data_IF_527004540603
#
_entry.id   IF_527004540603
#
_cell.length_a   1.000
_cell.length_b   1.000
_cell.length_c   1.000
_cell.angle_alpha   90.00
_cell.angle_beta   90.00
_cell.angle_gamma   90.00
#
_symmetry.space_group_name_H-M   'P 1'
#
loop_
_entity.id
_entity.type
_entity.pdbx_description
1 polymer ?
#
# COMPACT_ATOMS: atom_id res chain seq x y z
N UNK A 1 25.56 4.85 -29.30
CA UNK A 1 25.45 4.76 -30.37
C UNK A 1 24.61 6.32 -30.85
N UNK A 2 23.84 6.31 -29.14
CA UNK A 2 22.56 7.13 -29.35
C UNK A 2 22.81 9.24 -29.27
N UNK A 3 24.14 8.66 -28.57
CA UNK A 3 24.93 10.62 -28.70
C UNK A 3 25.35 11.30 -29.77
N UNK A 4 25.29 10.83 -30.87
CA UNK A 4 25.34 11.22 -32.17
C UNK A 4 24.11 12.26 -33.25
N UNK A 5 23.14 11.33 -32.35
CA UNK A 5 21.69 11.92 -32.71
C UNK A 5 21.33 13.41 -31.61
N UNK A 6 21.93 13.53 -30.72
CA UNK A 6 21.86 14.79 -29.72
C UNK A 6 20.59 14.56 -29.18
N UNK A 7 20.59 12.87 -28.61
CA UNK A 7 19.65 12.35 -27.16
C UNK A 7 20.18 12.28 -26.20
N UNK A 8 19.90 13.22 -25.03
CA UNK A 8 20.86 12.49 -23.32
C UNK A 8 19.55 11.49 -23.30
N UNK A 9 20.29 10.57 -22.71
CA UNK A 9 19.57 9.32 -22.06
C UNK A 9 20.10 9.38 -20.60
N UNK A 10 19.43 9.68 -19.73
CA UNK A 10 19.54 9.28 -18.16
C UNK A 10 18.89 8.77 -17.43
N UNK A 11 19.26 7.91 -16.49
CA UNK A 11 18.50 6.70 -15.65
C UNK A 11 18.41 7.76 -13.74
N UNK A 12 17.04 7.67 -13.74
CA UNK A 12 17.08 8.63 -12.06
C UNK A 12 15.72 7.75 -11.33
N UNK A 13 16.38 7.90 -9.99
CA UNK A 13 15.97 7.03 -9.10
C UNK A 13 14.79 8.13 -8.62
N UNK A 14 13.81 8.18 -8.43
CA UNK A 14 13.22 9.08 -6.92
C UNK A 14 12.88 8.31 -6.12
N UNK A 15 13.19 8.83 -4.46
CA UNK A 15 12.84 7.81 -3.36
C UNK A 15 11.76 9.42 -2.73
N UNK A 16 10.94 8.77 -2.16
CA UNK A 16 10.08 9.45 -1.45
C UNK A 16 9.56 8.65 0.17
N UNK A 17 9.76 9.18 1.20
CA UNK A 17 9.31 8.86 2.22
C UNK A 17 8.83 9.48 3.23
N UNK A 18 7.43 9.21 3.61
CA UNK A 18 6.61 9.64 4.69
C UNK A 18 6.32 8.73 5.95
N UNK A 19 6.00 9.55 7.24
CA UNK A 19 5.53 8.85 8.59
C UNK A 19 4.92 9.54 9.33
N UNK A 20 4.33 8.61 10.09
CA UNK A 20 3.09 9.33 10.69
C UNK A 20 2.58 8.67 12.24
N UNK A 21 2.35 9.24 13.02
CA UNK A 21 1.50 8.02 14.41
C UNK A 21 0.62 8.84 14.66
N UNK A 22 0.23 8.06 15.72
CA UNK A 22 -1.52 8.27 16.29
C UNK A 22 -1.11 7.48 17.44
N UNK A 23 -2.47 7.24 18.51
CA UNK A 23 -2.66 6.71 19.34
C UNK A 23 -4.06 6.00 19.27
N UNK A 24 -4.30 4.77 19.64
CA UNK A 24 -5.61 3.77 19.49
C UNK A 24 -5.86 3.16 21.03
N UNK A 25 -7.11 3.33 21.45
CA UNK A 25 -7.60 2.55 22.42
C UNK A 25 -9.04 1.77 22.53
N UNK A 26 -9.15 0.52 23.06
CA UNK A 26 -10.66 0.31 23.29
C UNK A 26 -11.09 0.41 24.90
N UNK A 27 -11.30 -0.03 25.71
CA UNK A 27 -11.87 0.34 27.04
C UNK A 27 -10.76 -0.40 27.99
N UNK A 28 -10.12 -1.16 27.29
CA UNK A 28 -9.29 -2.16 28.06
C UNK A 28 -7.79 -2.25 27.65
N UNK A 29 -7.23 -1.43 26.98
CA UNK A 29 -5.98 -1.79 25.80
C UNK A 29 -5.86 -0.51 25.16
N UNK A 30 -4.15 -0.20 24.52
CA UNK A 30 -4.03 0.71 24.18
C UNK A 30 -2.97 0.61 23.10
N UNK A 31 -2.78 1.48 21.66
CA UNK A 31 -1.55 1.24 21.33
C UNK A 31 -1.10 2.65 20.56
N UNK A 32 0.30 2.87 20.92
CA UNK A 32 0.79 4.06 19.89
C UNK A 32 1.24 3.20 18.93
N UNK A 33 0.93 4.04 17.42
CA UNK A 33 1.15 3.53 16.51
C UNK A 33 2.17 4.43 15.60
N UNK A 34 2.92 3.84 15.17
CA UNK A 34 4.05 4.05 14.28
C UNK A 34 4.16 3.68 13.00
N UNK A 35 4.15 5.01 11.95
CA UNK A 35 4.03 4.04 11.04
C UNK A 35 5.10 4.80 9.72
N UNK A 36 5.59 4.45 8.78
CA UNK A 36 6.47 4.63 7.67
C UNK A 36 5.97 4.21 5.99
N UNK A 37 6.27 5.08 5.47
CA UNK A 37 6.07 4.41 3.84
C UNK A 37 7.18 4.99 3.08
N UNK A 38 7.89 3.77 2.13
CA UNK A 38 8.82 4.65 1.44
C UNK A 38 8.58 3.94 -0.25
N UNK A 39 8.54 4.95 -1.01
CA UNK A 39 8.09 4.81 -2.41
C UNK A 39 9.39 4.60 -3.51
N UNK A 40 9.78 3.80 -4.18
CA UNK A 40 10.80 3.65 -4.73
C UNK A 40 10.45 3.55 -6.71
N UNK A 41 10.69 5.18 -7.28
CA UNK A 41 10.58 4.76 -8.84
C UNK A 41 11.72 4.55 -9.66
N UNK A 42 12.19 3.92 -9.99
CA UNK A 42 13.17 4.60 -11.44
C UNK A 42 12.32 4.61 -12.81
N UNK A 43 13.16 5.76 -12.97
CA UNK A 43 12.69 5.72 -14.56
C UNK A 43 14.14 5.93 -15.64
N UNK A 44 13.64 5.99 -16.90
CA UNK A 44 14.70 6.47 -17.96
C UNK A 44 14.38 7.69 -18.34
N UNK A 45 15.03 8.77 -18.19
CA UNK A 45 14.35 9.99 -18.95
C UNK A 45 15.48 10.49 -20.43
N UNK A 46 14.48 10.81 -21.42
CA UNK A 46 15.21 11.15 -22.88
C UNK A 46 15.15 12.04 -23.17
N UNK A 47 16.17 13.39 -23.34
CA UNK A 47 16.14 14.05 -23.95
C UNK A 47 16.56 14.88 -24.92
N UNK A 48 15.91 15.19 -25.98
CA UNK A 48 16.28 15.72 -27.28
C UNK A 48 16.36 16.96 -27.07
N UNK A 49 17.51 17.46 -27.18
CA UNK A 49 17.70 18.85 -27.27
C UNK A 49 17.57 19.81 -26.30
N UNK A 50 16.79 20.91 -26.85
CA UNK A 50 15.56 22.18 -26.37
C UNK A 50 14.41 21.93 -26.18
N UNK A 51 14.15 20.74 -27.31
CA UNK A 51 12.72 20.22 -28.21
C UNK A 51 11.87 19.44 -27.43
N UNK A 52 12.41 18.58 -26.32
CA UNK A 52 11.55 17.79 -26.19
C UNK A 52 12.08 17.01 -24.79
N UNK A 53 11.25 16.86 -23.75
CA UNK A 53 11.82 16.17 -22.63
C UNK A 53 10.50 14.97 -22.09
N UNK A 54 10.74 13.84 -22.36
CA UNK A 54 10.36 12.43 -22.00
C UNK A 54 11.11 11.62 -21.14
N UNK A 55 10.04 10.79 -20.40
CA UNK A 55 10.49 9.78 -19.22
C UNK A 55 9.73 8.48 -19.69
N UNK A 56 10.38 7.44 -19.46
CA UNK A 56 9.64 6.32 -19.21
C UNK A 56 9.82 5.66 -18.02
N UNK A 57 8.78 5.39 -16.97
CA UNK A 57 8.98 4.34 -15.97
C UNK A 57 9.72 3.15 -16.05
N UNK A 58 10.15 2.83 -15.52
CA UNK A 58 10.53 1.11 -15.28
C UNK A 58 10.43 0.39 -14.35
N UNK A 59 10.72 0.86 -13.24
CA UNK A 59 10.10 -0.18 -12.02
C UNK A 59 10.03 1.05 -10.87
N UNK A 60 8.73 0.49 -10.19
CA UNK A 60 8.10 1.13 -9.23
C UNK A 60 7.94 -0.13 -7.93
N UNK A 61 8.49 0.61 -6.55
CA UNK A 61 8.07 -0.07 -5.12
C UNK A 61 7.85 0.51 -4.28
N UNK A 62 6.74 0.03 -3.34
CA UNK A 62 6.29 0.36 -2.13
C UNK A 62 6.56 -0.65 -1.28
N UNK A 63 6.97 0.04 -0.02
CA UNK A 63 7.43 -0.56 1.44
C UNK A 63 6.56 0.55 2.47
N UNK A 64 5.56 0.04 2.82
CA UNK A 64 4.67 0.17 4.13
C UNK A 64 5.19 -0.65 5.40
N UNK A 65 5.15 0.23 6.16
CA UNK A 65 5.28 -0.70 7.77
C UNK A 65 4.47 0.14 9.04
N UNK A 66 4.00 -0.48 9.90
CA UNK A 66 3.77 0.16 11.14
C UNK A 66 4.12 -0.58 12.51
N UNK A 67 4.45 0.25 13.29
CA UNK A 67 4.80 -0.51 14.82
C UNK A 67 3.40 -0.58 15.93
N UNK A 68 2.87 -1.45 16.41
CA UNK A 68 1.75 -1.54 17.65
C UNK A 68 2.41 -1.44 18.94
N UNK A 69 3.35 -0.49 19.34
CA UNK A 69 3.80 -0.13 20.78
C UNK A 69 2.52 -0.12 22.02
N UNK A 70 1.93 -1.22 22.85
CA UNK A 70 1.65 -1.05 24.17
C UNK A 70 2.24 0.51 24.89
N UNK A 71 1.24 0.74 25.51
CA UNK A 71 2.16 1.75 26.62
C UNK A 71 2.61 1.69 27.17
N UNK A 72 3.66 1.82 28.20
CA UNK A 72 4.24 1.05 29.21
C UNK A 72 3.41 0.85 30.07
N UNK A 73 3.65 -0.85 30.78
CA UNK A 73 3.07 -1.32 31.71
C UNK A 73 1.55 -2.24 31.55
N UNK A 74 1.25 -2.55 30.28
CA UNK A 74 0.36 -3.84 30.15
C UNK A 74 0.60 -4.87 29.30
N UNK A 75 -0.04 -6.18 29.53
CA UNK A 75 0.10 -7.52 29.31
C UNK A 75 0.31 -8.01 27.81
N UNK A 76 -0.06 -6.27 26.73
CA UNK A 76 -0.25 -6.62 25.04
C UNK A 76 1.64 -6.95 24.80
N UNK A 77 1.21 -7.94 23.90
CA UNK A 77 2.02 -8.23 22.69
C UNK A 77 2.63 -6.68 21.37
N UNK A 78 3.38 -6.35 21.40
CA UNK A 78 3.83 -5.96 20.11
C UNK A 78 3.68 -6.26 19.07
N UNK A 79 3.03 -5.64 17.89
CA UNK A 79 2.30 -6.12 16.69
C UNK A 79 3.30 -5.39 15.53
N UNK A 80 3.17 -5.43 14.75
CA UNK A 80 4.17 -4.98 13.30
C UNK A 80 3.34 -5.06 11.57
N UNK A 81 3.48 -4.03 11.38
CA UNK A 81 2.85 -4.15 9.78
C UNK A 81 3.50 -4.34 9.21
N UNK A 82 3.57 -4.93 8.06
CA UNK A 82 4.57 -5.18 6.62
C UNK A 82 3.29 -5.20 5.42
N UNK A 83 3.87 -4.20 4.55
CA UNK A 83 2.68 -4.37 3.44
C UNK A 83 4.05 -4.02 2.07
N UNK A 84 3.45 -3.81 1.12
CA UNK A 84 4.18 -3.56 -0.22
C UNK A 84 3.82 -4.40 -1.37
N UNK A 85 4.85 -3.58 -2.36
CA UNK A 85 4.72 -3.83 -3.81
C UNK A 85 6.03 -4.25 -4.51
N UNK A 86 6.60 -4.80 -5.54
CA UNK A 86 7.58 -4.45 -6.22
C UNK A 86 6.94 -4.73 -8.00
N UNK A 87 7.09 -3.51 -8.43
CA UNK A 87 6.48 -4.11 -10.22
C UNK A 87 7.24 -3.10 -11.18
N UNK A 88 7.56 -4.00 -12.41
CA UNK A 88 8.13 -3.86 -13.48
C UNK A 88 7.16 -2.63 -14.21
N UNK A 89 7.48 -1.51 -14.82
CA UNK A 89 6.74 -1.05 -15.84
C UNK A 89 6.62 -0.39 -16.67
N UNK A 90 7.63 -0.96 -17.98
CA UNK A 90 8.42 -0.36 -18.96
C UNK A 90 7.64 0.23 -20.31
N UNK A 91 6.13 0.39 -20.26
CA UNK A 91 5.54 1.47 -20.72
C UNK A 91 5.39 2.70 -20.39
N UNK A 92 5.52 2.77 -18.49
CA UNK A 92 5.12 3.67 -17.83
C UNK A 92 3.85 3.71 -16.83
N UNK A 93 4.02 4.62 -16.18
CA UNK A 93 2.97 4.08 -14.95
C UNK A 93 1.03 4.25 -15.54
N UNK A 94 0.56 4.80 -15.90
CA UNK A 94 -0.20 5.15 -16.96
C UNK A 94 -0.53 3.96 -17.70
N UNK A 95 0.21 3.37 -18.27
CA UNK A 95 -0.13 2.41 -19.57
C UNK A 95 -0.44 1.09 -18.43
N UNK A 96 0.48 0.50 -17.84
CA UNK A 96 0.60 -0.16 -16.90
C UNK A 96 -0.45 -0.72 -16.33
N UNK A 97 -0.90 0.86 -15.41
CA UNK A 97 -2.18 0.64 -14.62
C UNK A 97 -3.52 0.62 -15.65
N UNK A 98 -3.66 1.21 -16.46
CA UNK A 98 -5.00 0.55 -17.70
C UNK A 98 -4.96 -0.55 -18.09
N UNK A 99 -3.55 -0.81 -17.96
CA UNK A 99 -3.25 -2.97 -18.61
C UNK A 99 -3.62 -3.54 -17.33
N UNK A 100 -2.97 -3.33 -16.17
CA UNK A 100 -2.72 -4.79 -15.24
C UNK A 100 -3.68 -3.88 -14.03
N UNK A 101 -4.39 -2.95 -14.18
CA UNK A 101 -4.50 -2.23 -12.99
C UNK A 101 -3.90 -1.83 -11.52
N UNK A 102 -4.11 -1.43 -10.41
CA UNK A 102 -3.20 -0.40 -9.54
C UNK A 102 -2.60 -1.90 -8.82
N UNK A 103 -1.11 -0.96 -8.90
CA UNK A 103 -0.04 -2.20 -7.90
C UNK A 103 -0.74 -3.12 -6.81
N UNK A 104 -0.50 -4.15 -6.60
CA UNK A 104 -1.41 -5.07 -5.26
C UNK A 104 -0.75 -5.00 -4.68
N UNK A 105 -0.99 -4.40 -3.17
CA UNK A 105 -0.47 -5.09 -2.07
C UNK A 105 -0.54 -5.66 -1.08
N UNK A 106 -0.05 -6.50 -0.81
CA UNK A 106 -0.37 -7.64 0.06
C UNK A 106 0.55 -7.27 1.13
N UNK A 107 0.13 -7.78 2.65
CA UNK A 107 1.29 -8.54 3.27
C UNK A 107 0.64 -8.69 4.68
N UNK A 108 1.43 -8.61 6.09
CA UNK A 108 0.90 -8.80 7.30
C UNK A 108 1.32 -8.02 8.72
N UNK A 109 0.16 -8.35 9.42
CA UNK A 109 0.26 -7.87 11.00
C UNK A 109 0.72 -9.38 11.88
N UNK A 110 1.67 -9.08 12.58
CA UNK A 110 2.19 -9.74 13.70
C UNK A 110 3.04 -9.35 14.83
N UNK A 111 2.67 -10.35 15.79
CA UNK A 111 3.13 -10.01 16.93
C UNK A 111 4.62 -11.42 17.50
N UNK A 112 5.09 -11.77 15.85
CA UNK A 112 5.82 -13.06 16.14
C UNK A 112 4.97 -14.60 16.40
N UNK A 113 4.25 -14.32 16.99
CA UNK A 113 3.55 -15.85 17.64
C UNK A 113 2.23 -15.80 16.56
N UNK A 114 1.74 -14.91 16.32
CA UNK A 114 -0.20 -14.78 15.40
C UNK A 114 0.57 -14.02 14.15
N UNK A 115 -0.13 -14.17 12.97
CA UNK A 115 -0.17 -13.47 12.18
C UNK A 115 -1.53 -13.45 11.49
N UNK A 116 -1.42 -12.21 11.09
CA UNK A 116 -3.26 -11.69 10.38
C UNK A 116 -2.83 -11.02 9.19
N UNK A 117 -3.11 -11.87 8.05
CA UNK A 117 -3.10 -11.46 6.24
C UNK A 117 -3.50 -10.58 6.04
N UNK A 118 -2.55 -9.72 5.24
CA UNK A 118 -3.88 -8.58 4.31
C UNK A 118 -3.54 -8.96 3.31
N UNK A 119 -4.82 -8.59 2.82
CA UNK A 119 -5.46 -8.97 0.77
C UNK A 119 -5.98 -7.85 0.40
N UNK A 120 -5.44 -6.99 -0.92
CA UNK A 120 -6.38 -6.26 -1.09
C UNK A 120 -7.89 -6.57 -2.03
N UNK A 121 -9.04 -5.78 -1.52
CA UNK A 121 -9.98 -5.86 -1.73
C UNK A 121 -10.54 -4.94 -2.92
N UNK A 122 -11.01 -5.23 -4.30
CA UNK A 122 -11.63 -4.82 -5.22
C UNK A 122 -12.77 -4.23 -5.25
N UNK A 123 -13.23 -3.22 -5.22
CA UNK A 123 -14.20 -2.17 -5.34
C UNK A 123 -14.85 -1.69 -6.90
N UNK A 124 -13.67 -1.22 -7.51
CA UNK A 124 -14.06 -0.67 -8.77
C UNK A 124 -13.60 -1.50 -9.67
N UNK A 125 -14.49 -1.75 -10.97
CA UNK A 125 -14.09 -2.15 -12.49
C UNK A 125 -14.14 -1.41 -13.19
N UNK A 126 -13.15 -0.46 -13.53
CA UNK A 126 -13.40 0.86 -14.78
C UNK A 126 -13.51 0.36 -15.94
N UNK A 127 -14.51 0.76 -16.79
CA UNK A 127 -14.74 0.32 -18.26
C UNK A 127 -13.86 1.36 -18.76
N UNK A 128 -12.90 1.26 -19.70
CA UNK A 128 -12.07 1.96 -21.23
C UNK A 128 -13.33 2.21 -21.80
N UNK A 129 -13.08 3.76 -22.23
CA UNK A 129 -14.19 4.21 -22.90
C UNK A 129 -14.36 3.87 -24.19
N UNK A 130 -13.22 3.13 -24.82
CA UNK A 130 -12.91 2.68 -26.15
C UNK A 130 -12.95 1.38 -26.38
N UNK A 131 -12.92 0.31 -25.36
CA UNK A 131 -13.24 -0.94 -25.20
C UNK A 131 -13.75 -1.36 -24.05
N UNK A 132 -14.94 -1.74 -24.29
CA UNK A 132 -15.84 -2.31 -23.01
C UNK A 132 -15.20 -3.33 -22.53
N UNK A 133 -14.17 -4.51 -22.72
CA UNK A 133 -13.69 -5.31 -22.08
C UNK A 133 -12.34 -5.23 -21.40
N UNK A 134 -12.08 -4.32 -21.03
CA UNK A 134 -10.64 -3.60 -20.31
C UNK A 134 -11.26 -3.08 -18.88
N UNK A 135 -11.41 -3.83 -17.79
CA UNK A 135 -11.54 -3.71 -16.24
C UNK A 135 -10.30 -3.33 -15.77
N UNK A 136 -9.80 -2.11 -15.16
CA UNK A 136 -9.25 -1.40 -14.81
C UNK A 136 -9.20 -2.24 -13.19
N UNK A 137 -8.65 -2.75 -12.63
CA UNK A 137 -8.82 -3.38 -11.26
C UNK A 137 -8.19 -2.10 -10.27
N UNK A 138 -8.87 -1.29 -9.40
CA UNK A 138 -8.87 -0.34 -8.67
C UNK A 138 -8.84 -1.03 -7.23
N UNK A 139 -7.78 -0.63 -6.12
CA UNK A 139 -8.21 -1.24 -4.82
C UNK A 139 -8.71 -0.40 -4.02
N UNK A 140 -9.84 -1.03 -3.39
CA UNK A 140 -11.03 -0.40 -2.67
C UNK A 140 -11.13 -0.15 -1.69
N UNK A 141 -10.17 -1.65 -0.58
CA UNK A 141 -9.98 -1.98 0.47
C UNK A 141 -8.73 -3.00 0.65
N UNK A 142 -8.82 -3.29 2.15
CA UNK A 142 -7.84 -4.46 2.38
C UNK A 142 -8.85 -5.34 3.41
N UNK A 143 -9.06 -6.40 3.25
CA UNK A 143 -9.18 -7.68 4.05
C UNK A 143 -8.23 -8.27 4.79
N UNK A 144 -8.61 -8.53 6.43
CA UNK A 144 -7.62 -8.91 7.56
C UNK A 144 -8.19 -10.27 7.42
N UNK A 145 -7.14 -11.49 7.42
CA UNK A 145 -7.54 -13.17 7.84
C UNK A 145 -7.20 -13.51 8.61
N UNK A 146 -7.54 -14.42 9.50
CA UNK A 146 -6.89 -14.97 10.61
C UNK A 146 -7.19 -16.08 10.77
N UNK A 147 -5.90 -17.50 10.16
CA UNK A 147 -6.60 -18.44 9.98
C UNK A 147 -7.36 -19.22 9.06
N UNK A 148 -7.21 -18.54 7.67
CA UNK A 148 -8.43 -18.81 7.07
C UNK A 148 -9.91 -17.94 6.92
N UNK A 149 -10.06 -17.80 8.41
CA UNK A 149 -11.50 -16.53 8.44
C UNK A 149 -11.18 -15.51 7.65
N UNK A 150 -11.95 -14.32 7.39
CA UNK A 150 -12.00 -12.88 7.34
C UNK A 150 -12.37 -12.48 8.84
N UNK A 151 -11.33 -11.43 9.74
CA UNK A 151 -12.33 -11.15 10.61
C UNK A 151 -12.23 -9.16 10.74
N UNK A 152 -11.65 -9.02 9.83
CA UNK A 152 -12.08 -7.42 9.38
C UNK A 152 -11.39 -7.73 7.72
N UNK A 153 -12.38 -5.63 7.80
CA UNK A 153 -12.22 -5.37 6.51
C UNK A 153 -12.10 -3.60 6.52
N UNK A 154 -11.46 -3.07 5.61
CA UNK A 154 -11.26 -1.61 5.45
C UNK A 154 -11.74 -1.32 4.07
N UNK A 155 -12.38 -0.34 3.99
CA UNK A 155 -12.98 0.53 2.76
C UNK A 155 -12.41 2.12 2.74
N UNK A 156 -10.91 1.83 2.00
CA UNK A 156 -10.55 3.50 1.64
C UNK A 156 -11.68 4.51 1.10
N UNK A 157 -12.42 4.18 0.49
CA UNK A 157 -13.37 5.02 -0.85
C UNK A 157 -13.69 5.93 0.45
N UNK A 158 -14.43 4.87 1.39
CA UNK A 158 -15.69 5.25 2.34
C UNK A 158 -14.54 5.95 3.89
N UNK A 159 -13.30 5.22 3.86
CA UNK A 159 -12.70 6.04 4.91
C UNK A 159 -13.46 5.16 6.42
N UNK A 160 -13.18 3.87 6.14
CA UNK A 160 -14.19 3.09 7.17
C UNK A 160 -13.87 1.80 7.48
N UNK A 161 -14.27 1.31 8.36
CA UNK A 161 -13.31 -0.17 8.50
C UNK A 161 -14.36 -1.28 9.40
N UNK A 162 -14.80 -2.22 9.32
CA UNK A 162 -15.20 -2.87 10.06
C UNK A 162 -15.05 -4.60 10.27
N UNK A 163 -15.31 -5.01 11.63
CA UNK A 163 -15.17 -6.18 12.43
C UNK A 163 -16.02 -7.45 12.12
N UNK A 164 -15.65 -8.54 12.56
CA UNK A 164 -16.77 -9.69 12.04
C UNK A 164 -16.79 -9.71 13.98
N UNK A 165 -17.89 -10.22 14.09
CA UNK A 165 -18.45 -10.27 15.48
C UNK A 165 -17.90 -11.38 16.36
N UNK A 166 -17.51 -12.29 16.01
CA UNK A 166 -16.62 -13.64 16.26
C UNK A 166 -15.11 -13.30 16.83
N UNK A 167 -14.78 -12.05 16.64
CA UNK A 167 -13.20 -12.01 16.61
C UNK A 167 -12.85 -11.75 18.08
N UNK A 168 -11.95 -11.96 18.67
CA UNK A 168 -11.74 -11.71 19.97
C UNK A 168 -11.21 -10.20 19.97
N UNK A 169 -11.25 -9.18 21.53
CA UNK A 169 -11.20 -7.83 21.74
C UNK A 169 -9.80 -7.25 21.29
N UNK A 170 -8.51 -8.17 21.78
CA UNK A 170 -7.33 -8.51 20.63
C UNK A 170 -7.47 -8.32 19.70
N UNK A 171 -7.39 -8.88 18.88
CA UNK A 171 -7.53 -8.98 17.60
C UNK A 171 -8.57 -7.47 16.99
N UNK A 172 -9.65 -7.45 17.52
CA UNK A 172 -10.08 -6.10 16.61
C UNK A 172 -9.73 -4.87 17.17
N UNK A 173 -9.13 -4.61 18.29
CA UNK A 173 -8.25 -3.56 18.46
C UNK A 173 -6.55 -3.63 17.54
N UNK A 174 -6.24 -4.76 17.10
CA UNK A 174 -4.93 -4.81 16.30
C UNK A 174 -5.50 -4.33 14.93
N UNK A 175 -6.27 -5.17 14.33
CA UNK A 175 -7.26 -5.10 13.04
C UNK A 175 -7.60 -3.25 12.87
N UNK A 176 -8.20 -3.11 14.22
CA UNK A 176 -8.39 -1.13 14.33
C UNK A 176 -7.29 -0.39 13.55
N UNK A 177 -6.32 -0.76 14.36
CA UNK A 177 -4.84 -0.41 14.30
C UNK A 177 -4.27 -0.19 13.02
N UNK A 178 -4.39 -1.69 12.42
CA UNK A 178 -4.07 -2.26 11.04
C UNK A 178 -4.79 -1.04 9.93
N UNK A 179 -5.91 -0.97 9.75
CA UNK A 179 -7.10 -0.55 9.58
C UNK A 179 -6.87 1.32 9.41
N UNK A 180 -6.65 1.88 10.63
CA UNK A 180 -6.14 3.21 10.50
C UNK A 180 -5.58 3.19 10.04
N UNK A 181 -4.38 2.93 10.11
CA UNK A 181 -2.70 3.03 9.61
C UNK A 181 -2.96 3.26 8.49
N UNK A 182 -4.34 1.93 7.49
CA UNK A 182 -4.14 2.09 6.49
C UNK A 182 -4.72 3.43 5.48
N UNK A 183 -5.81 3.51 5.96
CA UNK A 183 -7.05 5.10 6.24
C UNK A 183 -5.78 6.18 5.88
N UNK A 184 -5.37 6.22 7.09
CA UNK A 184 -3.82 7.34 7.31
C UNK A 184 -3.09 7.34 5.94
N UNK A 185 -2.34 6.17 5.34
CA UNK A 185 -1.53 6.26 4.84
C UNK A 185 -2.16 6.79 3.08
N UNK A 186 -3.35 6.64 2.86
CA UNK A 186 -3.83 7.13 1.65
C UNK A 186 -5.05 8.22 1.47
N UNK A 187 -4.53 9.06 2.52
CA UNK A 187 -4.48 10.41 2.67
C UNK A 187 -3.92 11.18 1.14
#
# INVERSE_FOLDING_TARGET
MLSNTGLEVNDSVSKTSDSYHFGIADTANAFLVFCSRQYLGKRTNYKAGEKADFSIASQQSSKFSAAFIPPAKTTMDEWYVEMGYNRATPDGVIAATIREGMPLENGFVTNKKYSITIEPLFIKAGKSRTNEQEVVKVTGGYSFHYREQVIGVVDLFNASFSFFSETGSTHKLVVAAAASALLLRNR
#
